data_IF_807048547053
#
_entry.id   IF_807048547053
#
_cell.length_a   1.000
_cell.length_b   1.000
_cell.length_c   1.000
_cell.angle_alpha   90.00
_cell.angle_beta   90.00
_cell.angle_gamma   90.00
#
_symmetry.space_group_name_H-M   'P 1'
#
loop_
_entity.id
_entity.type
_entity.pdbx_description
1 polymer ?
#
# COMPACT_ATOMS: atom_id res chain seq x y z
N UNK A 1 -18.85 -13.44 -7.33
CA UNK A 1 -18.85 -13.08 -6.23
C UNK A 1 -17.39 -12.92 -5.48
N UNK A 2 -16.22 -13.69 -6.02
CA UNK A 2 -14.98 -13.23 -5.87
C UNK A 2 -14.53 -11.95 -5.83
N UNK A 3 -14.34 -11.54 -7.16
CA UNK A 3 -14.20 -10.23 -7.26
C UNK A 3 -15.05 -9.05 -6.25
N UNK A 4 -16.04 -9.38 -6.33
CA UNK A 4 -16.76 -8.30 -4.95
C UNK A 4 -15.73 -7.84 -3.53
N UNK A 5 -15.69 -9.72 -2.91
CA UNK A 5 -14.75 -9.50 -2.08
C UNK A 5 -13.56 -9.35 -1.60
N UNK A 6 -12.99 -9.44 -3.28
CA UNK A 6 -11.03 -8.43 -3.32
C UNK A 6 -11.35 -7.18 -3.12
N UNK A 7 -12.19 -6.41 -4.08
CA UNK A 7 -12.75 -5.17 -3.92
C UNK A 7 -13.13 -4.45 -2.95
N UNK A 8 -13.89 -5.28 -1.83
CA UNK A 8 -14.19 -4.90 -0.25
C UNK A 8 -12.79 -5.10 0.74
N UNK A 9 -12.33 -6.36 0.24
CA UNK A 9 -10.79 -6.55 0.72
C UNK A 9 -9.76 -4.57 0.82
N UNK A 10 -9.89 -4.85 -0.64
CA UNK A 10 -8.82 -3.34 -0.86
C UNK A 10 -9.17 -2.24 -0.65
N UNK A 11 -10.96 -2.14 -0.22
CA UNK A 11 -11.35 -1.09 -0.27
C UNK A 11 -10.99 -0.83 1.47
N UNK A 12 -11.48 -2.01 2.29
CA UNK A 12 -11.32 -2.50 3.65
C UNK A 12 -9.80 -1.94 4.28
N UNK A 13 -9.26 -2.43 3.69
CA UNK A 13 -7.66 -1.97 3.75
C UNK A 13 -7.21 -0.60 3.42
N UNK A 14 -7.79 -0.14 2.90
CA UNK A 14 -7.59 1.63 2.16
C UNK A 14 -8.50 2.45 3.61
N UNK A 15 -9.62 1.75 3.87
CA UNK A 15 -10.31 2.53 5.11
C UNK A 15 -9.10 2.21 6.54
N UNK A 16 -8.78 0.88 6.78
CA UNK A 16 -7.76 0.65 7.77
C UNK A 16 -6.65 1.70 7.62
N UNK A 17 -6.03 1.98 6.69
CA UNK A 17 -4.79 2.73 6.36
C UNK A 17 -5.31 4.39 7.12
N UNK A 18 -6.91 4.80 6.60
CA UNK A 18 -7.16 5.99 6.87
C UNK A 18 -7.49 6.26 8.85
N UNK A 19 -7.47 4.99 8.99
CA UNK A 19 -8.37 5.11 10.81
C UNK A 19 -6.54 5.16 11.21
N UNK A 20 -5.67 4.32 10.64
CA UNK A 20 -4.04 4.75 11.43
C UNK A 20 -3.66 5.77 10.70
N UNK A 21 -3.91 6.52 9.88
CA UNK A 21 -3.45 8.23 9.87
C UNK A 21 -3.94 8.99 10.95
N UNK A 22 -5.27 9.16 10.99
CA UNK A 22 -6.02 9.59 12.41
C UNK A 22 -5.54 9.49 13.39
N UNK A 23 -5.02 7.89 13.94
CA UNK A 23 -4.55 7.43 15.06
C UNK A 23 -3.25 8.49 14.98
N UNK A 24 -1.80 8.31 14.39
CA UNK A 24 -1.01 8.91 14.22
C UNK A 24 -1.25 10.73 14.50
N UNK A 25 -1.87 11.55 13.94
CA UNK A 25 -2.78 12.79 14.06
C UNK A 25 -2.90 12.81 15.65
N UNK A 26 -3.58 11.78 16.04
CA UNK A 26 -4.01 12.37 17.32
C UNK A 26 -2.80 12.07 18.40
N UNK A 27 -2.33 11.04 18.23
CA UNK A 27 -0.98 10.50 18.99
C UNK A 27 -0.02 11.66 19.21
N UNK A 28 0.34 12.21 17.58
CA UNK A 28 1.16 13.27 17.85
C UNK A 28 0.60 14.88 18.06
N UNK A 29 -0.54 15.14 18.04
CA UNK A 29 -1.68 16.31 18.27
C UNK A 29 -1.36 15.80 20.34
N UNK A 30 -1.14 14.70 20.54
CA UNK A 30 -1.58 14.15 21.75
C UNK A 30 0.08 14.55 22.52
N UNK A 31 1.69 14.42 21.94
CA UNK A 31 2.90 14.45 22.88
C UNK A 31 2.93 15.60 22.01
N UNK A 32 2.62 16.57 21.55
CA UNK A 32 2.76 18.14 21.03
C UNK A 32 2.27 18.91 22.43
N UNK A 33 0.96 18.69 22.50
CA UNK A 33 0.14 19.38 23.67
C UNK A 33 0.63 19.00 24.71
N UNK A 34 1.10 17.77 25.27
CA UNK A 34 1.36 16.73 26.72
C UNK A 34 2.78 17.18 26.83
N UNK A 35 3.57 17.63 26.02
CA UNK A 35 4.98 18.39 26.31
C UNK A 35 4.32 19.78 27.14
N UNK A 36 3.50 20.41 26.67
CA UNK A 36 3.11 21.54 26.92
C UNK A 36 2.75 21.66 28.78
N UNK A 37 2.26 20.75 28.70
CA UNK A 37 1.34 20.74 30.28
C UNK A 37 1.79 19.53 31.19
N UNK A 38 3.47 19.63 30.50
CA UNK A 38 4.37 18.33 31.69
C UNK A 38 3.95 16.57 31.61
N UNK A 39 3.11 16.41 31.14
CA UNK A 39 2.92 15.10 30.79
C UNK A 39 3.28 14.46 29.48
N UNK A 40 4.28 13.87 29.98
CA UNK A 40 5.08 12.98 29.47
C UNK A 40 4.57 11.99 28.79
N UNK A 41 4.17 11.12 27.47
CA UNK A 41 3.02 10.40 26.68
C UNK A 41 4.82 9.04 26.56
N UNK A 42 5.10 8.06 27.44
CA UNK A 42 5.98 7.51 27.25
C UNK A 42 5.74 6.32 25.91
N UNK A 43 7.04 5.85 24.87
CA UNK A 43 6.81 5.42 24.00
C UNK A 43 5.76 6.24 23.29
N UNK A 44 5.26 7.36 22.62
CA UNK A 44 4.40 7.66 22.20
C UNK A 44 5.21 7.74 20.58
N UNK A 45 6.32 7.90 20.03
CA UNK A 45 7.15 8.03 18.82
C UNK A 45 7.40 6.85 18.33
N UNK A 46 7.43 5.71 19.13
CA UNK A 46 7.58 4.24 19.12
C UNK A 46 6.36 3.75 18.42
N UNK A 47 4.87 4.29 18.99
CA UNK A 47 3.59 3.93 18.44
C UNK A 47 3.47 5.08 16.89
N UNK A 48 3.72 5.91 17.00
CA UNK A 48 3.28 6.56 15.94
C UNK A 48 4.05 6.15 14.77
N UNK A 49 5.24 5.22 14.79
CA UNK A 49 6.10 4.86 14.01
C UNK A 49 5.60 3.59 13.40
N UNK A 50 5.14 2.84 14.70
CA UNK A 50 4.77 1.45 13.91
C UNK A 50 2.84 1.64 13.52
N UNK A 51 2.69 2.49 13.86
CA UNK A 51 1.20 2.98 13.43
C UNK A 51 1.39 3.37 11.97
N UNK A 52 2.51 4.41 11.71
CA UNK A 52 3.00 5.13 10.23
C UNK A 52 3.31 3.63 8.99
N UNK A 53 4.18 2.49 9.54
CA UNK A 53 4.33 1.66 9.31
C UNK A 53 2.91 0.83 8.81
N UNK A 54 1.97 0.47 9.31
CA UNK A 54 1.04 0.06 9.25
C UNK A 54 -0.15 0.64 7.98
N UNK A 55 -0.33 1.96 8.13
CA UNK A 55 -0.79 2.90 7.44
C UNK A 55 -0.37 2.75 5.88
N UNK A 56 1.39 2.90 5.93
CA UNK A 56 2.12 2.79 4.72
C UNK A 56 1.45 1.54 3.69
N UNK A 57 1.43 0.71 4.39
CA UNK A 57 1.83 -0.94 3.79
C UNK A 57 0.19 -1.14 3.58
N UNK A 58 -0.39 -0.88 4.84
CA UNK A 58 -2.14 -1.45 4.54
C UNK A 58 -2.77 -0.36 2.88
N UNK A 59 -2.19 1.11 3.10
CA UNK A 59 -2.64 1.57 1.64
C UNK A 59 -2.37 1.03 0.27
N UNK A 60 -1.03 0.49 -0.06
CA UNK A 60 -0.46 0.29 -0.93
C UNK A 60 -1.30 -0.87 -2.03
N UNK A 61 -2.30 -1.66 -1.17
CA UNK A 61 -3.06 -2.26 -2.35
C UNK A 61 -4.22 -1.48 -3.06
N UNK A 62 -4.67 -0.50 -2.05
CA UNK A 62 -5.57 -0.19 -2.16
C UNK A 62 -5.57 1.25 -3.61
N UNK A 63 -4.05 2.08 -3.10
CA UNK A 63 -3.52 2.92 -4.19
C UNK A 63 -2.91 2.49 -5.46
N UNK A 64 -2.66 0.83 -5.26
CA UNK A 64 -2.19 0.00 -7.00
C UNK A 64 -3.49 0.17 -7.34
N UNK A 65 -4.66 -0.53 -6.82
CA UNK A 65 -5.63 -0.73 -7.28
C UNK A 65 -6.32 0.63 -8.39
N UNK A 66 -6.43 1.78 -7.10
CA UNK A 66 -6.44 3.25 -7.90
C UNK A 66 -5.46 3.95 -8.84
N UNK A 67 -4.54 3.01 -9.55
CA UNK A 67 -3.88 3.00 -10.63
C UNK A 67 -3.10 4.55 -10.38
N UNK A 68 -3.12 5.07 -9.00
CA UNK A 68 -2.26 6.06 -8.47
C UNK A 68 -0.47 5.84 -8.46
N UNK A 69 -0.12 4.52 -8.41
CA UNK A 69 1.16 4.18 -8.22
C UNK A 69 1.80 4.95 -9.68
N UNK A 70 2.69 5.63 -9.17
CA UNK A 70 3.93 5.90 -10.41
C UNK A 70 4.19 4.84 -11.43
N UNK A 71 3.15 5.03 -12.26
CA UNK A 71 3.54 3.84 -13.81
C UNK A 71 4.61 4.59 -14.55
N UNK A 72 5.22 3.22 -14.65
CA UNK A 72 5.94 3.91 -15.94
C UNK A 72 5.22 3.73 -17.01
N UNK A 73 3.78 4.41 -17.20
CA UNK A 73 2.45 4.41 -17.84
C UNK A 73 2.95 5.54 -19.49
N UNK A 74 4.05 6.73 -18.50
CA UNK A 74 4.54 7.73 -19.71
C UNK A 74 5.56 7.06 -20.71
N UNK A 75 6.31 5.94 -20.22
CA UNK A 75 7.08 5.47 -21.22
C UNK A 75 6.41 4.29 -21.54
N UNK A 76 5.36 3.56 -21.43
CA UNK A 76 4.67 2.50 -22.26
C UNK A 76 3.54 3.39 -23.22
N UNK A 77 3.07 4.25 -23.04
CA UNK A 77 2.06 4.79 -23.98
C UNK A 77 2.99 5.00 -25.27
N UNK A 78 3.98 5.47 -25.02
CA UNK A 78 5.08 5.58 -26.62
C UNK A 78 5.01 4.66 -27.13
N UNK A 79 4.70 3.40 -26.89
CA UNK A 79 4.62 1.79 -27.50
C UNK A 79 3.22 1.48 -28.09
N UNK A 80 3.00 0.91 -28.85
CA UNK A 80 1.65 0.27 -29.21
C UNK A 80 1.39 -0.94 -29.65
N UNK A 81 0.54 -1.40 -29.89
CA UNK A 81 0.42 -2.76 -29.82
C UNK A 81 1.35 -4.02 -28.85
N UNK A 82 1.74 -5.01 -29.42
CA UNK A 82 2.43 -6.26 -28.72
C UNK A 82 3.56 -6.31 -27.59
N UNK A 83 4.01 -5.22 -28.24
CA UNK A 83 5.79 -4.63 -27.28
C UNK A 83 4.77 -4.17 -26.11
N UNK A 84 3.86 -3.10 -25.95
CA UNK A 84 3.09 -2.63 -24.89
C UNK A 84 2.84 -3.71 -24.35
N UNK A 85 1.86 -4.64 -24.44
CA UNK A 85 1.54 -6.12 -23.94
C UNK A 85 3.13 -6.29 -22.80
N UNK A 86 4.19 -6.68 -23.37
CA UNK A 86 5.22 -7.27 -22.96
C UNK A 86 5.75 -6.38 -22.13
N UNK A 87 5.79 -5.01 -22.31
CA UNK A 87 6.00 -4.35 -20.91
C UNK A 87 5.62 -4.34 -19.72
N UNK A 88 4.30 -4.46 -20.08
CA UNK A 88 2.91 -4.32 -18.97
C UNK A 88 3.44 -5.42 -18.37
N UNK A 89 3.40 -6.85 -18.66
CA UNK A 89 3.39 -7.97 -18.34
C UNK A 89 4.67 -8.07 -17.39
N UNK A 90 5.89 -8.03 -18.32
CA UNK A 90 7.15 -7.84 -17.57
C UNK A 90 7.22 -7.35 -16.49
N UNK A 91 6.82 -5.61 -16.09
CA UNK A 91 6.37 -5.24 -14.78
C UNK A 91 5.22 -5.56 -13.90
N UNK A 92 4.46 -6.41 -13.92
CA UNK A 92 3.81 -7.40 -13.27
C UNK A 92 4.35 -8.33 -12.95
N UNK A 93 5.13 -9.07 -13.90
CA UNK A 93 5.59 -10.48 -13.28
C UNK A 93 7.07 -9.66 -12.25
N UNK A 94 7.65 -8.80 -12.21
CA UNK A 94 8.70 -8.10 -11.50
C UNK A 94 8.03 -7.81 -10.21
N UNK A 95 6.83 -7.17 -10.93
CA UNK A 95 6.27 -6.21 -9.25
C UNK A 95 5.44 -7.49 -7.79
N UNK A 96 5.53 -8.92 -8.89
CA UNK A 96 4.67 -10.01 -8.09
C UNK A 96 5.71 -10.75 -7.19
N UNK A 97 6.91 -10.75 -8.24
CA UNK A 97 7.94 -11.21 -7.64
C UNK A 97 8.62 -10.46 -6.34
N UNK A 98 8.49 -9.19 -6.50
CA UNK A 98 9.16 -8.82 -5.33
C UNK A 98 7.90 -8.18 -4.37
N UNK A 99 6.55 -8.02 -4.38
CA UNK A 99 5.80 -8.56 -3.54
C UNK A 99 5.70 -9.63 -2.98
N UNK A 100 5.71 -10.35 -3.66
CA UNK A 100 5.68 -11.99 -3.13
C UNK A 100 7.14 -12.07 -2.12
N UNK A 101 8.22 -11.88 -2.78
CA UNK A 101 9.04 -11.83 -1.80
C UNK A 101 9.39 -11.13 -0.31
N UNK A 102 8.99 -9.88 -0.65
CA UNK A 102 8.56 -9.28 0.53
C UNK A 102 7.36 -10.14 1.84
N UNK A 103 6.16 -10.36 0.99
CA UNK A 103 5.09 -10.74 1.53
C UNK A 103 5.52 -12.28 2.80
N UNK A 104 6.40 -12.49 1.84
CA UNK A 104 6.59 -14.14 2.57
C UNK A 104 7.73 -13.84 3.61
N UNK A 105 8.70 -13.05 3.35
CA UNK A 105 9.72 -13.19 4.96
C UNK A 105 9.17 -11.83 5.51
N UNK A 106 8.55 -10.86 5.54
CA UNK A 106 7.54 -10.64 6.23
C UNK A 106 6.56 -11.02 7.02
N UNK A 107 5.82 -12.00 6.56
CA UNK A 107 4.98 -13.35 7.38
C UNK A 107 5.83 -14.18 8.07
N UNK A 108 7.55 -14.87 7.83
CA UNK A 108 8.54 -15.33 8.41
C UNK A 108 8.83 -14.61 9.74
N UNK A 109 9.15 -13.22 9.16
CA UNK A 109 9.72 -12.29 10.57
C UNK A 109 8.32 -11.71 11.17
N UNK A 110 7.21 -11.92 11.19
CA UNK A 110 6.22 -12.32 12.18
C UNK A 110 6.04 -12.92 13.22
N UNK A 111 6.23 -14.27 12.49
CA UNK A 111 5.76 -15.83 12.81
C UNK A 111 7.07 -15.81 14.13
N UNK A 112 7.96 -15.66 13.63
CA UNK A 112 9.44 -15.45 14.41
C UNK A 112 9.86 -15.12 15.81
N UNK A 113 9.04 -13.19 15.64
CA UNK A 113 8.50 -12.46 16.40
C UNK A 113 7.45 -13.26 17.67
N UNK A 114 6.03 -14.26 16.98
CA UNK A 114 5.57 -14.51 17.63
C UNK A 114 6.04 -15.34 18.40
N UNK A 115 6.77 -16.51 17.55
CA UNK A 115 6.99 -17.44 18.31
C UNK A 115 8.25 -17.81 19.81
N UNK A 116 9.33 -16.83 19.10
CA UNK A 116 10.56 -16.42 20.07
C UNK A 116 9.62 -15.02 20.93
N UNK A 117 8.43 -15.19 21.21
CA UNK A 117 8.13 -13.53 22.24
C UNK A 117 9.21 -12.68 22.18
N UNK A 118 9.34 -12.04 21.11
CA UNK A 118 10.27 -10.63 20.48
C UNK A 118 9.23 -9.38 21.29
N UNK A 119 10.33 -8.73 22.16
CA UNK A 119 9.60 -7.82 23.08
C UNK A 119 10.76 -6.57 22.02
N UNK A 120 9.85 -5.49 21.93
CA UNK A 120 10.44 -4.18 21.79
C UNK A 120 11.20 -3.49 22.31
N UNK A 121 12.80 -2.96 22.27
CA UNK A 121 13.20 -2.65 22.85
C UNK A 121 12.98 -0.93 23.17
N UNK A 122 11.78 -0.61 22.98
CA UNK A 122 11.68 0.93 23.19
C UNK A 122 11.41 0.65 24.91
N UNK A 123 10.57 2.11 25.59
CA UNK A 123 10.66 2.44 26.91
C UNK A 123 9.24 1.76 27.34
N UNK A 124 8.04 0.99 26.45
CA UNK A 124 7.32 0.13 26.77
C UNK A 124 7.67 -1.00 26.10
N UNK A 125 7.74 -2.45 26.61
CA UNK A 125 7.80 -3.63 26.40
C UNK A 125 6.42 -4.26 25.56
N UNK A 126 6.37 -4.15 24.40
CA UNK A 126 5.44 -4.39 23.54
C UNK A 126 5.66 -5.42 22.79
N UNK A 127 5.19 -6.38 22.56
CA UNK A 127 5.15 -7.56 21.35
C UNK A 127 5.08 -7.11 20.11
N UNK A 128 6.14 -7.39 19.35
CA UNK A 128 6.95 -6.85 18.27
C UNK A 128 5.60 -7.67 16.86
N UNK A 129 5.32 -8.87 17.64
CA UNK A 129 4.14 -9.33 16.34
C UNK A 129 3.04 -8.66 16.12
N UNK A 130 2.74 -7.44 16.73
CA UNK A 130 1.17 -6.84 17.06
C UNK A 130 2.03 -5.55 15.71
N UNK A 131 2.74 -5.06 16.04
CA UNK A 131 3.07 -3.69 14.63
C UNK A 131 3.26 -4.76 13.78
N UNK A 132 4.30 -5.86 13.63
CA UNK A 132 4.31 -6.59 12.46
C UNK A 132 3.17 -6.87 11.41
N UNK A 133 2.06 -7.38 12.38
CA UNK A 133 1.14 -7.74 11.48
C UNK A 133 0.07 -6.45 10.72
N UNK A 134 0.73 -4.82 10.74
CA UNK A 134 0.36 -4.16 9.81
C UNK A 134 1.29 -4.10 8.68
N UNK A 135 2.27 -4.53 8.88
CA UNK A 135 3.06 -4.20 7.45
C UNK A 135 2.93 -5.34 6.78
N UNK A 136 3.08 -6.66 7.16
CA UNK A 136 2.83 -7.41 7.03
C UNK A 136 1.48 -7.92 6.10
N UNK A 137 0.50 -8.06 6.76
CA UNK A 137 -0.95 -7.57 6.60
C UNK A 137 -1.16 -6.90 5.29
N UNK A 138 -0.87 -5.96 5.36
CA UNK A 138 -0.62 -4.90 3.87
C UNK A 138 0.01 -5.38 3.04
N UNK A 139 1.26 -6.17 3.03
CA UNK A 139 2.01 -6.69 2.17
C UNK A 139 1.63 -7.87 1.62
N UNK A 140 0.85 -8.77 2.24
CA UNK A 140 0.02 -10.06 2.12
C UNK A 140 -1.43 -9.22 0.62
N UNK A 141 -1.86 -8.11 1.37
CA UNK A 141 -3.19 -7.65 0.58
C UNK A 141 -2.44 -6.93 -0.94
N UNK A 142 -1.41 -6.55 -1.04
CA UNK A 142 -0.61 -5.80 -2.03
C UNK A 142 -0.38 -6.86 -2.98
N UNK A 143 0.27 -8.10 -2.45
CA UNK A 143 0.47 -9.71 -3.19
C UNK A 143 -0.56 -9.86 -4.48
N UNK A 144 -1.66 -10.04 -3.08
CA UNK A 144 -2.93 -10.30 -3.88
C UNK A 144 -3.62 -9.47 -4.97
N UNK A 145 -3.36 -8.50 -4.79
CA UNK A 145 -3.63 -7.35 -5.77
C UNK A 145 -2.98 -7.52 -6.91
N UNK A 146 -1.60 -7.49 -6.75
CA UNK A 146 -0.69 -7.67 -7.88
C UNK A 146 -1.19 -9.08 -8.63
N UNK A 147 -1.43 -9.76 -8.03
CA UNK A 147 -1.64 -11.47 -8.28
C UNK A 147 -3.44 -11.52 -9.26
N UNK A 148 -4.36 -10.73 -8.26
CA UNK A 148 -5.55 -10.94 -9.19
C UNK A 148 -5.17 -9.70 -10.40
N UNK A 149 -4.55 -8.84 -10.84
CA UNK A 149 -4.16 -8.00 -11.97
C UNK A 149 -2.85 -8.87 -13.32
N UNK A 150 -2.08 -9.63 -12.49
CA UNK A 150 -1.49 -10.65 -13.52
C UNK A 150 -2.48 -11.75 -13.76
N UNK A 151 -3.49 -12.16 -13.19
CA UNK A 151 -4.42 -13.18 -13.63
C UNK A 151 -5.61 -12.36 -14.73
N UNK A 152 -5.44 -11.47 -14.37
CA UNK A 152 -6.51 -10.42 -15.85
C UNK A 152 -5.93 -10.32 -16.69
N UNK A 153 -4.47 -9.83 -16.62
CA UNK A 153 -3.85 -9.06 -18.07
C UNK A 153 -3.36 -10.10 -18.74
N UNK A 154 -3.01 -11.58 -18.23
CA UNK A 154 -2.10 -12.66 -18.86
C UNK A 154 -2.88 -13.87 -19.36
N UNK A 155 -3.67 -14.07 -18.13
CA UNK A 155 -4.81 -15.19 -18.71
C UNK A 155 -6.04 -14.64 -19.59
N UNK A 156 -6.40 -13.76 -18.90
CA UNK A 156 -7.85 -13.21 -19.86
C UNK A 156 -7.25 -12.12 -20.77
N UNK A 157 -6.70 -11.87 -21.42
CA UNK A 157 -5.61 -11.25 -22.44
C UNK A 157 -6.43 -9.64 -22.50
N UNK A 158 -7.03 -8.94 -21.19
CA UNK A 158 -7.56 -7.65 -21.12
C UNK A 158 -6.99 -6.83 -20.82
N UNK A 159 -7.00 -5.75 -21.04
CA UNK A 159 -6.59 -4.26 -20.29
C UNK A 159 -6.47 -4.12 -19.11
N UNK A 160 -4.92 -3.59 -18.77
CA UNK A 160 -5.31 -3.50 -16.94
C UNK A 160 -6.12 -2.75 -16.58
N UNK A 161 -6.76 -3.00 -15.75
CA UNK A 161 -7.86 -3.05 -14.81
C UNK A 161 -7.61 -1.43 -14.42
N UNK A 162 -6.12 -1.19 -14.02
CA UNK A 162 -5.99 -0.28 -13.50
C UNK A 162 -6.03 1.22 -14.63
N UNK A 163 -5.72 1.10 -15.31
CA UNK A 163 -5.76 2.29 -16.27
C UNK A 163 -6.72 3.31 -16.61
N UNK A 164 -6.62 4.36 -15.89
CA UNK A 164 -7.78 5.63 -15.90
C UNK A 164 -7.50 5.81 -17.38
N UNK A 165 -9.43 5.42 -17.85
CA UNK A 165 -9.28 5.75 -19.53
C UNK A 165 -8.34 7.43 -20.06
N UNK A 166 -7.92 6.72 -20.79
CA UNK A 166 -7.16 8.24 -21.52
C UNK A 166 -7.96 9.48 -21.62
N UNK A 167 -7.47 10.53 -21.27
CA UNK A 167 -8.23 11.54 -21.32
C UNK A 167 -8.92 11.73 -22.66
N UNK A 168 -9.99 12.09 -23.10
CA UNK A 168 -10.88 11.50 -24.69
C UNK A 168 -11.36 12.66 -24.91
N UNK A 169 -10.85 14.28 -24.04
CA UNK A 169 -11.39 15.37 -24.82
C UNK A 169 -9.74 16.19 -24.42
N UNK A 170 -9.75 17.17 -25.77
CA UNK A 170 -8.37 18.15 -25.31
C UNK A 170 -8.71 19.59 -24.00
N UNK A 171 -10.17 19.59 -23.64
CA UNK A 171 -10.60 20.30 -22.63
C UNK A 171 -10.15 19.33 -21.06
N UNK A 172 -9.95 18.62 -20.90
CA UNK A 172 -9.21 17.04 -19.68
C UNK A 172 -7.85 17.02 -19.68
N UNK A 173 -7.19 17.64 -20.46
CA UNK A 173 -5.83 17.35 -20.62
C UNK A 173 -5.31 18.74 -20.30
N UNK A 174 -5.97 20.11 -20.60
CA UNK A 174 -6.06 21.77 -19.98
C UNK A 174 -6.31 21.17 -18.80
N UNK A 175 -7.23 20.55 -18.33
CA UNK A 175 -7.98 20.75 -16.91
C UNK A 175 -6.90 19.77 -15.98
N UNK A 176 -6.21 18.81 -16.44
CA UNK A 176 -5.31 17.63 -15.48
C UNK A 176 -4.14 18.79 -15.57
N UNK A 177 -3.63 19.56 -16.85
CA UNK A 177 -2.32 20.35 -16.36
C UNK A 177 -2.46 21.48 -15.73
N UNK A 178 -3.90 22.29 -15.92
CA UNK A 178 -3.76 23.00 -14.83
C UNK A 178 -3.85 22.57 -13.27
N UNK A 179 -4.09 21.47 -13.40
CA UNK A 179 -4.37 20.84 -12.06
C UNK A 179 -3.08 20.33 -11.16
N UNK A 180 -1.89 20.31 -12.26
CA UNK A 180 -0.95 19.52 -12.21
C UNK A 180 0.40 20.67 -11.64
N UNK A 181 -0.21 22.04 -11.82
CA UNK A 181 0.71 23.10 -11.37
C UNK A 181 1.76 23.34 -11.94
N UNK A 182 1.90 23.17 -13.33
CA UNK A 182 3.46 23.47 -14.21
C UNK A 182 3.10 24.57 -14.57
#
# INVERSE_FOLDING_TARGET
MIRRTLDALYLWAGYAAGVFLIVIFLLMMGMSVGREIGLNIPAGDDFASWCMAAMAFLGLAHTFKSGDMIRVGLLIDRFHGRKRWFFEVFSLILGLGFSGFFAWHALVMTWQSFEFNDVAGGVVPMPLWIPQLGYSGGLVILFIAMLDEFVHVVIRGQEPRYEKPPAQSDEEIVERAMASGV
#
